data_IF_386473777756
#
_entry.id   IF_386473777756
#
_cell.length_a   1.000
_cell.length_b   1.000
_cell.length_c   1.000
_cell.angle_alpha   90.00
_cell.angle_beta   90.00
_cell.angle_gamma   90.00
#
_symmetry.space_group_name_H-M   'P 1'
#
loop_
_entity.id
_entity.type
_entity.pdbx_description
1 polymer ?
#
# COMPACT_ATOMS: atom_id res chain seq x y z
N UNK A 1 31.32 -26.46 18.39
CA UNK A 1 29.54 -25.74 18.59
C UNK A 1 29.73 -25.08 17.10
N UNK A 2 29.70 -25.78 16.05
CA UNK A 2 29.67 -24.50 14.64
C UNK A 2 28.53 -24.25 15.04
N UNK A 3 28.17 -22.88 14.58
CA UNK A 3 27.27 -21.99 14.23
C UNK A 3 26.82 -22.06 12.98
N UNK A 4 25.19 -23.00 12.40
CA UNK A 4 25.09 -23.45 11.14
C UNK A 4 24.94 -21.94 10.89
N UNK A 5 25.38 -21.85 9.61
CA UNK A 5 25.06 -20.88 8.80
C UNK A 5 23.59 -20.91 7.97
N UNK A 6 22.69 -20.10 8.49
CA UNK A 6 21.13 -20.56 7.73
C UNK A 6 21.63 -20.09 6.44
N UNK A 7 21.07 -20.79 5.07
CA UNK A 7 21.00 -20.51 3.80
C UNK A 7 20.41 -19.16 3.46
N UNK A 8 21.12 -18.05 3.41
CA UNK A 8 21.27 -16.56 2.97
C UNK A 8 19.99 -17.00 1.77
N UNK A 9 19.77 -17.95 0.80
CA UNK A 9 18.90 -17.77 -0.14
C UNK A 9 17.50 -17.71 0.53
N UNK A 10 17.15 -18.08 1.46
CA UNK A 10 15.65 -18.40 2.01
C UNK A 10 15.24 -17.11 2.67
N UNK A 11 16.10 -16.41 2.78
CA UNK A 11 15.56 -15.14 3.40
C UNK A 11 15.12 -13.82 2.00
N UNK A 12 15.71 -14.17 1.11
CA UNK A 12 16.11 -13.48 -0.41
C UNK A 12 14.67 -13.65 -0.86
N UNK A 13 14.19 -14.50 -1.08
CA UNK A 13 12.44 -14.94 -1.82
C UNK A 13 11.69 -14.84 -0.86
N UNK A 14 12.10 -14.95 0.70
CA UNK A 14 10.70 -14.63 1.49
C UNK A 14 10.69 -12.65 1.82
N UNK A 15 11.58 -12.15 1.21
CA UNK A 15 12.19 -10.64 1.14
C UNK A 15 10.97 -9.85 0.01
N UNK A 16 11.61 -10.72 -1.29
CA UNK A 16 11.37 -10.43 -2.69
C UNK A 16 9.55 -10.63 -2.30
N UNK A 17 8.70 -11.73 -1.64
CA UNK A 17 7.84 -11.78 -1.27
C UNK A 17 7.41 -10.82 -0.40
N UNK A 18 8.30 -10.53 0.36
CA UNK A 18 7.43 -9.29 1.58
C UNK A 18 7.44 -7.79 1.36
N UNK A 19 8.55 -7.60 0.37
CA UNK A 19 8.45 -6.25 -0.62
C UNK A 19 7.58 -6.25 -1.98
N UNK A 20 7.36 -7.38 -2.15
CA UNK A 20 6.22 -7.66 -3.39
C UNK A 20 5.36 -7.10 -2.68
N UNK A 21 4.80 -6.03 -2.14
CA UNK A 21 3.66 -5.57 -1.78
C UNK A 21 2.75 -5.49 -2.72
N UNK A 22 1.25 -6.31 -2.54
CA UNK A 22 0.16 -6.19 -3.15
C UNK A 22 -0.10 -4.70 -4.04
N UNK A 23 0.41 -3.51 -3.76
CA UNK A 23 0.35 -2.28 -4.35
C UNK A 23 1.30 -2.44 -5.56
N UNK A 24 2.00 -2.85 -5.80
CA UNK A 24 2.92 -2.99 -6.96
C UNK A 24 2.54 -4.03 -8.13
N UNK A 25 1.37 -5.08 -8.41
CA UNK A 25 0.66 -5.39 -9.18
C UNK A 25 -0.18 -4.87 -9.81
N UNK A 26 0.65 -4.50 -11.31
CA UNK A 26 -0.24 -3.54 -12.43
C UNK A 26 -1.49 -3.26 -12.48
N UNK A 27 -1.66 -1.95 -12.31
CA UNK A 27 -2.87 -1.19 -12.74
C UNK A 27 -3.25 -1.53 -14.73
N UNK A 28 -4.66 -1.86 -14.08
CA UNK A 28 -5.91 -1.50 -15.61
C UNK A 28 -6.35 -0.63 -15.73
N UNK A 29 -5.80 0.42 -16.81
CA UNK A 29 -6.97 1.60 -16.88
C UNK A 29 -8.03 1.67 -17.22
N UNK A 30 -8.60 0.70 -18.60
CA UNK A 30 -9.68 0.56 -19.21
C UNK A 30 -11.07 0.05 -17.80
N UNK A 31 -11.03 0.51 -16.54
CA UNK A 31 -11.97 0.11 -16.37
C UNK A 31 -13.12 1.29 -15.43
N UNK A 32 -11.76 2.94 -15.62
CA UNK A 32 -12.08 4.07 -15.20
C UNK A 32 -11.13 4.28 -13.53
N UNK A 33 -11.66 5.44 -13.01
CA UNK A 33 -10.30 5.65 -12.29
C UNK A 33 -11.22 5.44 -10.85
N UNK A 34 -12.17 5.47 -10.54
CA UNK A 34 -12.99 5.02 -9.36
C UNK A 34 -12.57 3.69 -9.10
N UNK A 35 -12.94 2.61 -9.92
CA UNK A 35 -12.42 1.28 -10.05
C UNK A 35 -11.27 0.71 -10.04
N UNK A 36 -10.52 1.64 -10.48
CA UNK A 36 -9.00 1.59 -10.40
C UNK A 36 -8.36 1.40 -8.90
N UNK A 37 -8.87 2.84 -8.13
CA UNK A 37 -8.77 3.21 -6.73
C UNK A 37 -9.43 2.36 -5.79
N UNK A 38 -10.60 1.32 -5.96
CA UNK A 38 -11.63 0.44 -5.06
C UNK A 38 -10.49 -0.88 -5.24
N UNK A 39 -10.27 -1.09 -6.07
CA UNK A 39 -9.32 -2.07 -6.42
C UNK A 39 -7.39 -2.47 -5.99
N UNK A 40 -7.07 -1.12 -6.46
CA UNK A 40 -5.77 -0.68 -5.56
C UNK A 40 -5.74 -1.14 -4.31
N UNK A 41 -7.26 -0.34 -3.35
CA UNK A 41 -7.06 -0.25 -2.20
C UNK A 41 -7.92 -1.91 -1.43
N UNK A 42 -8.71 -2.41 -2.21
CA UNK A 42 -8.44 -3.62 -1.59
C UNK A 42 -7.39 -4.62 -1.90
N UNK A 43 -6.62 -4.46 -2.98
CA UNK A 43 -5.35 -5.30 -2.98
C UNK A 43 -4.24 -4.62 -1.77
N UNK A 44 -3.89 -3.35 -1.63
CA UNK A 44 -3.52 -2.79 -0.61
C UNK A 44 -3.82 -3.71 0.59
N UNK A 45 -4.79 -3.94 0.86
CA UNK A 45 -5.63 -4.21 2.12
C UNK A 45 -5.95 -5.39 2.38
N UNK A 46 -5.75 -6.46 1.29
CA UNK A 46 -5.47 -7.40 0.90
C UNK A 46 -3.97 -8.12 1.39
N UNK A 47 -4.50 -8.81 2.63
CA UNK A 47 -3.34 -9.51 3.08
C UNK A 47 -2.74 -10.56 1.96
N UNK A 48 -1.62 -10.72 2.09
CA UNK A 48 -1.08 -12.30 2.24
C UNK A 48 -0.66 -12.75 4.00
N UNK A 49 -0.83 -11.20 4.50
CA UNK A 49 -0.95 -11.22 5.71
C UNK A 49 -1.76 -11.31 6.80
N UNK A 50 -3.18 -12.22 6.45
CA UNK A 50 -4.29 -12.32 7.60
C UNK A 50 -2.99 -14.04 7.99
N UNK A 51 -2.41 -14.35 7.32
CA UNK A 51 -1.08 -15.43 8.10
C UNK A 51 -0.73 -14.47 8.69
N UNK A 52 -0.51 -14.58 9.87
CA UNK A 52 0.59 -13.85 11.33
C UNK A 52 1.96 -13.59 10.72
N UNK A 53 2.14 -14.15 10.08
CA UNK A 53 3.71 -14.15 9.58
C UNK A 53 4.07 -12.44 8.85
N UNK A 54 3.01 -12.71 8.02
CA UNK A 54 3.67 -11.35 7.02
C UNK A 54 4.11 -9.76 7.77
N UNK A 55 3.30 -9.49 9.21
CA UNK A 55 3.86 -8.32 9.86
C UNK A 55 4.96 -8.85 10.67
N UNK A 56 4.83 -9.57 11.12
CA UNK A 56 6.01 -10.22 12.02
C UNK A 56 7.31 -9.94 11.31
N UNK A 57 6.89 -10.42 10.01
CA UNK A 57 8.17 -10.80 9.40
C UNK A 57 8.60 -8.64 8.86
N UNK A 58 7.21 -7.80 8.12
CA UNK A 58 7.85 -6.70 8.13
C UNK A 58 8.52 -6.05 9.32
N UNK A 59 7.98 -6.41 10.64
CA UNK A 59 7.80 -5.80 11.90
C UNK A 59 9.78 -5.89 12.19
N UNK A 60 10.03 -6.75 11.81
CA UNK A 60 11.29 -7.24 11.77
C UNK A 60 12.49 -6.53 10.97
N UNK A 61 12.06 -6.62 9.74
CA UNK A 61 12.31 -5.69 8.37
C UNK A 61 12.73 -4.54 8.55
N UNK A 62 11.79 -3.52 9.33
CA UNK A 62 11.53 -1.68 10.29
C UNK A 62 12.85 -1.96 10.45
N UNK A 63 13.05 -2.79 11.31
CA UNK A 63 14.08 -2.34 12.80
C UNK A 63 15.49 -3.05 12.22
N UNK A 64 15.61 -3.81 10.74
CA UNK A 64 17.33 -3.68 10.75
C UNK A 64 17.45 -3.00 9.61
N UNK A 65 16.10 -2.46 8.46
CA UNK A 65 16.61 -1.71 6.97
C UNK A 65 17.45 -0.26 7.23
N UNK A 66 17.21 0.23 9.03
CA UNK A 66 18.33 1.57 8.54
C UNK A 66 19.99 0.73 8.90
N UNK A 67 20.14 -0.06 9.23
CA UNK A 67 21.89 -0.67 9.66
C UNK A 67 21.54 -1.34 8.10
N UNK A 68 21.36 -2.27 7.53
CA UNK A 68 21.42 -2.97 6.16
C UNK A 68 21.08 -2.64 4.67
N UNK A 69 22.33 -1.67 4.54
CA UNK A 69 22.23 -1.21 3.27
C UNK A 69 21.30 -1.53 1.75
N UNK A 70 21.70 -3.06 1.67
CA UNK A 70 20.92 -4.13 1.04
C UNK A 70 19.19 -3.92 1.05
N UNK A 71 18.93 -4.38 2.17
CA UNK A 71 17.21 -3.84 3.10
C UNK A 71 17.09 -2.52 2.35
N UNK A 72 17.98 -1.27 2.51
CA UNK A 72 17.45 0.03 2.73
C UNK A 72 17.24 0.08 1.29
N UNK A 73 18.02 -0.44 0.10
CA UNK A 73 17.89 -0.48 -1.45
C UNK A 73 16.40 -1.12 -1.68
N UNK A 74 16.24 -1.78 -1.01
CA UNK A 74 14.80 -2.36 -1.42
C UNK A 74 13.51 -2.08 -0.76
N UNK A 75 13.48 -1.60 0.44
CA UNK A 75 12.53 -0.74 0.95
C UNK A 75 12.60 0.67 0.04
N UNK A 76 13.52 1.63 -0.31
CA UNK A 76 13.37 2.66 -1.23
C UNK A 76 12.77 2.61 -2.20
N UNK A 77 12.98 1.13 -3.13
CA UNK A 77 12.54 0.66 -4.67
C UNK A 77 11.09 0.19 -4.25
N UNK A 78 10.43 0.14 -3.43
CA UNK A 78 9.36 -0.98 -3.18
C UNK A 78 8.62 0.36 -2.94
N UNK A 79 8.70 1.41 -1.87
CA UNK A 79 8.08 2.78 -1.50
C UNK A 79 7.63 3.45 -3.22
N UNK A 80 8.84 3.89 -3.93
CA UNK A 80 8.67 4.25 -5.12
C UNK A 80 7.71 3.84 -6.01
N UNK A 81 7.75 2.27 -6.25
CA UNK A 81 6.85 1.71 -6.89
C UNK A 81 5.32 2.05 -6.14
N UNK A 82 5.16 1.97 -5.11
CA UNK A 82 3.60 1.98 -5.05
C UNK A 82 3.50 3.27 -4.65
N UNK A 83 4.08 4.51 -4.51
CA UNK A 83 4.17 6.07 -4.39
C UNK A 83 3.80 6.21 -6.16
N UNK A 84 4.69 5.61 -7.43
CA UNK A 84 4.23 5.61 -8.69
C UNK A 84 2.77 5.39 -9.03
N UNK A 85 2.41 4.28 -8.43
CA UNK A 85 1.08 3.47 -8.65
C UNK A 85 -0.25 4.60 -8.13
N UNK A 86 0.31 4.73 -6.88
CA UNK A 86 -0.64 6.05 -6.31
C UNK A 86 -0.42 7.37 -7.12
N UNK A 87 0.11 7.78 -7.56
CA UNK A 87 0.26 8.88 -8.23
C UNK A 87 -0.49 8.71 -9.60
N UNK A 88 -0.49 7.35 -10.30
CA UNK A 88 -1.10 7.50 -11.69
C UNK A 88 -2.64 7.19 -11.56
N UNK A 89 -3.24 6.93 -10.22
CA UNK A 89 -4.75 6.47 -10.38
C UNK A 89 -5.31 7.71 -9.36
N UNK A 90 -4.34 8.68 -8.42
CA UNK A 90 -4.81 9.94 -8.36
C UNK A 90 -4.76 10.88 -9.75
N UNK A 91 -4.01 11.21 -10.50
CA UNK A 91 -3.95 11.90 -11.25
C UNK A 91 -5.08 11.86 -12.23
N UNK A 92 -5.48 10.22 -12.44
CA UNK A 92 -6.89 9.97 -13.30
C UNK A 92 -7.83 10.24 -12.71
N UNK A 93 -7.86 9.95 -10.87
CA UNK A 93 -9.30 10.37 -10.79
C UNK A 93 -9.27 12.41 -10.71
N UNK A 94 -8.48 12.79 -9.98
CA UNK A 94 -8.43 14.19 -10.18
C UNK A 94 -8.70 14.97 -11.61
N UNK A 95 -8.14 14.29 -12.88
CA UNK A 95 -8.91 14.44 -14.29
C UNK A 95 -10.06 14.07 -14.41
N UNK A 96 -10.64 12.98 -13.99
CA UNK A 96 -11.91 12.72 -14.20
C UNK A 96 -12.98 13.71 -13.47
N UNK A 97 -12.39 13.93 -13.00
CA UNK A 97 -13.04 15.71 -11.86
C UNK A 97 -12.66 17.16 -12.33
N UNK A 98 -11.90 17.07 -13.34
CA UNK A 98 -11.43 18.41 -14.34
C UNK A 98 -10.55 18.84 -13.59
N UNK A 99 -10.01 18.37 -12.94
CA UNK A 99 -8.84 19.15 -11.73
C UNK A 99 -7.33 18.98 -12.81
N UNK A 100 -6.36 19.51 -12.74
CA UNK A 100 -5.32 19.63 -13.73
C UNK A 100 -3.78 19.66 -12.43
N UNK A 101 -4.01 18.33 -11.57
CA UNK A 101 -3.03 18.76 -10.48
C UNK A 101 -1.39 18.86 -10.88
N UNK A 102 -0.54 19.63 -10.00
CA UNK A 102 0.64 19.58 -10.47
C UNK A 102 1.67 18.72 -10.12
N UNK A 103 2.92 18.22 -10.58
CA UNK A 103 3.45 17.35 -9.79
C UNK A 103 3.67 17.11 -8.59
N UNK A 104 4.34 18.58 -8.05
CA UNK A 104 4.24 18.18 -6.69
C UNK A 104 2.96 17.77 -5.44
N UNK A 105 1.95 18.21 -6.12
CA UNK A 105 0.37 17.94 -5.51
C UNK A 105 0.35 16.57 -5.77
N UNK A 106 0.51 16.14 -6.50
CA UNK A 106 0.09 14.01 -6.52
C UNK A 106 1.49 13.47 -6.05
N UNK A 107 2.55 14.30 -5.50
CA UNK A 107 3.76 13.57 -4.54
C UNK A 107 2.93 13.47 -3.08
N UNK A 108 2.44 14.51 -3.03
CA UNK A 108 1.89 14.80 -1.51
C UNK A 108 0.86 14.08 -0.95
N UNK A 109 0.04 14.02 -2.14
CA UNK A 109 -1.63 13.46 -2.28
C UNK A 109 -1.34 11.67 -2.48
N UNK A 110 0.24 11.23 -2.89
CA UNK A 110 0.33 9.80 -3.22
C UNK A 110 0.84 9.65 -1.61
N UNK A 111 1.78 10.28 -0.99
CA UNK A 111 2.88 10.20 0.20
C UNK A 111 1.32 10.06 1.49
N UNK A 112 0.46 10.93 1.39
CA UNK A 112 -0.64 10.81 1.97
C UNK A 112 -1.56 9.74 2.55
N UNK A 113 -1.95 9.38 0.93
CA UNK A 113 -2.47 7.94 0.96
C UNK A 113 -1.89 6.72 0.84
N UNK A 114 -0.73 6.52 0.53
CA UNK A 114 -0.03 5.62 1.11
C UNK A 114 0.24 5.49 2.78
N UNK A 115 0.48 6.78 3.69
CA UNK A 115 0.47 6.48 4.85
C UNK A 115 -0.78 6.15 5.48
N UNK A 116 -1.63 6.64 4.89
CA UNK A 116 -3.26 6.33 5.37
C UNK A 116 -3.25 4.65 4.81
N UNK A 117 -3.10 4.13 3.83
CA UNK A 117 -2.62 2.90 3.90
C UNK A 117 -2.31 1.81 4.60
N UNK A 118 -1.13 2.29 5.02
CA UNK A 118 -0.18 1.47 5.44
C UNK A 118 -0.47 1.49 7.46
N UNK A 119 -1.28 2.44 7.51
CA UNK A 119 -1.97 2.49 9.32
C UNK A 119 -2.94 1.77 8.72
N UNK A 120 -3.95 1.73 7.93
CA UNK A 120 -4.83 0.66 7.90
C UNK A 120 -4.79 -1.00 8.07
N UNK A 121 -3.68 -0.72 7.32
CA UNK A 121 -2.88 -2.46 6.52
C UNK A 121 -2.25 -3.01 8.19
N UNK A 122 -1.66 -1.66 9.24
CA UNK A 122 -1.19 -2.28 9.88
C UNK A 122 -2.75 -2.40 11.24
N UNK A 123 -3.43 -2.02 11.43
CA UNK A 123 -4.47 -2.29 12.20
C UNK A 123 -5.56 -3.18 12.01
N UNK A 124 -5.74 -3.70 10.72
CA UNK A 124 -6.35 -4.52 9.81
C UNK A 124 -5.45 -5.76 10.24
N UNK A 125 -4.63 -6.05 10.88
CA UNK A 125 -3.78 -6.84 10.26
C UNK A 125 -3.18 -7.37 12.60
N UNK A 126 -3.49 -6.33 13.18
CA UNK A 126 -3.33 -6.18 14.90
C UNK A 126 -4.49 -6.75 14.92
N UNK A 127 -5.64 -6.38 14.89
CA UNK A 127 -6.97 -6.62 15.65
C UNK A 127 -7.94 -7.08 14.24
N UNK A 128 -7.57 -8.35 13.87
CA UNK A 128 -8.64 -8.84 12.37
C UNK A 128 -9.64 -8.91 12.57
N UNK A 129 -10.35 -8.98 13.91
CA UNK A 129 -11.68 -9.50 14.45
C UNK A 129 -12.23 -8.46 14.55
N UNK A 130 -11.94 -7.16 15.04
CA UNK A 130 -12.26 -5.53 15.59
C UNK A 130 -12.54 -4.84 13.98
N UNK A 131 -11.75 -5.13 12.86
CA UNK A 131 -12.10 -4.04 11.74
C UNK A 131 -11.95 -5.29 10.35
N UNK A 132 -13.49 -6.01 10.25
CA UNK A 132 -13.80 -6.04 9.08
C UNK A 132 -12.97 -5.85 7.66
N UNK A 133 -12.87 -6.90 6.43
CA UNK A 133 -11.95 -6.41 5.35
C UNK A 133 -12.85 -5.41 4.56
N UNK A 134 -13.88 -5.52 4.82
CA UNK A 134 -15.08 -4.47 3.87
C UNK A 134 -15.23 -3.10 4.56
N UNK A 135 -15.35 -2.50 6.08
CA UNK A 135 -15.33 -2.07 6.84
C UNK A 135 -13.60 -1.04 6.48
N UNK A 136 -12.67 -1.78 6.52
CA UNK A 136 -11.48 -1.32 6.43
C UNK A 136 -11.26 -0.73 5.38
N UNK A 137 -11.58 -1.06 3.87
CA UNK A 137 -11.91 -1.10 2.69
C UNK A 137 -12.51 0.58 2.46
N UNK A 138 -14.07 0.40 3.49
CA UNK A 138 -15.06 1.43 3.20
C UNK A 138 -14.11 2.79 3.81
N UNK A 139 -13.30 2.70 4.96
CA UNK A 139 -12.86 3.82 5.50
C UNK A 139 -11.62 4.26 4.98
N UNK A 140 -10.81 3.48 4.01
CA UNK A 140 -9.80 3.87 3.44
C UNK A 140 -10.10 4.34 2.09
N UNK A 141 -11.69 4.16 0.97
CA UNK A 141 -11.48 5.16 0.08
C UNK A 141 -12.52 6.09 0.56
N UNK A 142 -13.28 6.45 1.66
CA UNK A 142 -13.39 7.51 1.77
C UNK A 142 -12.63 8.67 2.52
N UNK A 143 -11.71 8.12 3.13
CA UNK A 143 -10.47 8.79 3.66
C UNK A 143 -9.43 9.39 2.66
N UNK A 144 -9.07 8.43 1.41
CA UNK A 144 -8.61 8.86 0.20
C UNK A 144 -9.36 9.67 -0.56
N UNK A 145 -10.84 9.78 -0.77
CA UNK A 145 -11.67 11.18 -1.40
C UNK A 145 -11.31 12.09 -0.54
N UNK A 146 -11.76 12.70 0.80
CA UNK A 146 -11.26 13.26 1.87
C UNK A 146 -9.91 13.63 1.47
N UNK A 147 -8.82 13.24 1.55
CA UNK A 147 -7.32 13.37 1.47
C UNK A 147 -7.34 14.37 0.04
N UNK A 148 -7.76 14.07 -1.26
CA UNK A 148 -7.68 14.41 -2.46
C UNK A 148 -8.94 15.60 -2.76
N UNK A 149 -9.44 15.79 -2.19
CA UNK A 149 -10.50 16.99 -1.98
C UNK A 149 -11.81 16.61 -2.77
N UNK A 150 -12.21 15.35 -3.10
CA UNK A 150 -13.25 14.83 -4.06
C UNK A 150 -14.38 14.87 -3.54
N UNK A 151 -15.67 14.69 -4.18
CA UNK A 151 -16.91 14.61 -3.21
C UNK A 151 -16.84 13.42 -2.61
N UNK A 152 -17.58 13.22 -1.37
CA UNK A 152 -18.02 11.76 -1.29
C UNK A 152 -18.75 11.17 -2.19
N UNK A 153 -18.41 10.09 -2.30
CA UNK A 153 -19.61 9.20 -3.09
C UNK A 153 -20.78 9.24 -2.47
N UNK A 154 -21.52 9.77 -2.94
CA UNK A 154 -23.10 10.02 -2.41
C UNK A 154 -23.60 8.86 -2.08
N UNK A 155 -23.84 8.67 -0.76
CA UNK A 155 -24.94 7.52 -0.58
C UNK A 155 -26.26 8.23 -1.22
N UNK A 156 -26.19 7.10 -2.58
CA UNK A 156 -27.38 7.38 -3.28
C UNK A 156 -28.39 6.30 -2.47
N UNK A 157 -29.80 6.88 -2.35
CA UNK A 157 -30.81 5.44 -1.55
C UNK A 157 -31.10 4.55 -2.21
#
# INVERSE_FOLDING_TARGET
MKRREQPQAGHTGLMEAAFDHPMNRAFFPDQGPKRCLEQLVRRALRAPATVSGGVRIWAGDIQVAPRAPVKKTFCRHGHRAALGTLQGVIEALLRAEGQRPGAAELRRHAAACNALLDGLWLEGAMLPDHLPQEEITAIALRSIQGILGLPAASDAP
#
